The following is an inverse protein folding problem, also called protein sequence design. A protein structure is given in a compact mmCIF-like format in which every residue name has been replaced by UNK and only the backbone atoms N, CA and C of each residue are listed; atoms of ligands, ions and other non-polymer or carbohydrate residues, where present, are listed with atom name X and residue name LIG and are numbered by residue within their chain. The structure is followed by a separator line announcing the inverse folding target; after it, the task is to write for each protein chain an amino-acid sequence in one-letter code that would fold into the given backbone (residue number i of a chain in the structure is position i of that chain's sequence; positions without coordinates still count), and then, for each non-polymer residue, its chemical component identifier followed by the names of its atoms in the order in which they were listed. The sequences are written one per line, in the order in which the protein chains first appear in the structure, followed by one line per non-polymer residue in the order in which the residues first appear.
data_IF_518874049444
#
_entry.id   IF_518874049444
#
_cell.length_a   1.000
_cell.length_b   1.000
_cell.length_c   1.000
_cell.angle_alpha   90.00
_cell.angle_beta   90.00
_cell.angle_gamma   90.00
#
_symmetry.space_group_name_H-M   'P 1'
#
loop_
_entity.id
_entity.type
_entity.pdbx_description
1 polymer ?
#
# COMPACT_ATOMS: atom_id res chain seq x y z
N UNK A 1 3.65 20.94 -10.49
CA UNK A 1 2.90 19.97 -9.27
C UNK A 1 2.80 18.90 -9.79
N UNK A 2 4.18 17.98 -9.64
CA UNK A 2 4.16 16.83 -10.14
C UNK A 2 3.65 15.59 -8.75
N UNK A 3 2.87 14.68 -9.37
CA UNK A 3 1.70 13.71 -8.41
C UNK A 3 3.23 12.97 -8.35
N UNK A 4 3.82 12.56 -7.40
CA UNK A 4 4.65 11.37 -6.86
C UNK A 4 4.14 9.68 -8.21
N UNK A 5 4.73 9.25 -8.62
CA UNK A 5 4.15 8.15 -9.90
C UNK A 5 4.31 6.88 -8.38
N UNK A 6 3.72 6.55 -7.37
CA UNK A 6 4.03 5.91 -6.80
C UNK A 6 2.56 5.26 -6.51
N UNK A 7 2.40 3.96 -6.38
CA UNK A 7 1.42 3.12 -6.19
C UNK A 7 1.25 2.05 -4.69
N UNK A 8 0.69 3.10 -4.14
CA UNK A 8 0.38 2.67 -2.55
C UNK A 8 -0.61 1.59 -2.66
N UNK A 9 -0.14 0.27 -2.29
CA UNK A 9 -1.23 -0.63 -1.20
C UNK A 9 -1.33 -0.89 -0.47
N UNK A 10 -2.45 -1.06 -0.17
CA UNK A 10 -2.58 -1.50 1.65
C UNK A 10 -2.86 -2.97 1.73
N UNK A 11 -2.30 -3.65 2.57
CA UNK A 11 -2.32 -5.18 2.67
C UNK A 11 -2.51 -5.39 4.24
N UNK A 12 -3.65 -5.21 4.62
CA UNK A 12 -3.55 -5.80 5.89
C UNK A 12 -4.36 -7.44 6.38
N UNK A 13 -3.63 -7.81 7.30
CA UNK A 13 -4.24 -9.41 7.50
C UNK A 13 -2.77 -9.88 7.07
N UNK A 14 -2.17 -10.31 8.35
CA UNK A 14 -0.85 -11.67 8.53
C UNK A 14 -0.35 -12.47 7.91
N UNK A 15 -1.64 -13.07 6.43
CA UNK A 15 -1.64 -13.88 5.86
C UNK A 15 -0.63 -13.41 4.14
N UNK A 16 -0.49 -14.39 3.73
CA UNK A 16 0.80 -14.83 2.60
C UNK A 16 -0.41 -13.84 1.82
N UNK A 17 0.27 -13.04 1.07
CA UNK A 17 -1.00 -12.21 -0.51
C UNK A 17 -1.16 -13.29 -1.46
N UNK A 18 -2.74 -13.22 -1.40
CA UNK A 18 -3.02 -14.22 -2.27
C UNK A 18 -2.80 -13.87 -3.75
N UNK A 19 -3.07 -15.12 -4.35
CA UNK A 19 -2.76 -15.39 -5.39
C UNK A 19 -2.94 -14.26 -6.69
N UNK A 20 -4.21 -14.20 -6.36
CA UNK A 20 -5.09 -12.87 -7.04
C UNK A 20 -4.19 -10.98 -6.66
N UNK A 21 -3.82 -11.16 -5.33
CA UNK A 21 -3.06 -9.93 -5.17
C UNK A 21 -1.65 -9.78 -5.35
N UNK A 22 -0.60 -11.30 -5.50
CA UNK A 22 0.47 -11.27 -6.55
C UNK A 22 0.22 -10.58 -7.67
N UNK A 23 -1.11 -11.33 -8.39
CA UNK A 23 -1.29 -11.12 -9.85
C UNK A 23 -1.10 -9.46 -10.68
N UNK A 24 -1.99 -8.90 -9.37
CA UNK A 24 -1.98 -7.18 -9.22
C UNK A 24 -0.74 -6.52 -9.08
N UNK A 25 -0.09 -6.91 -8.31
CA UNK A 25 1.40 -6.20 -8.09
C UNK A 25 2.05 -6.70 -9.33
N UNK A 26 2.23 -7.73 -9.89
CA UNK A 26 2.73 -8.17 -11.34
C UNK A 26 2.37 -7.75 -12.48
N UNK A 27 0.85 -7.35 -12.30
CA UNK A 27 0.42 -6.43 -13.06
C UNK A 27 1.06 -5.05 -13.12
N UNK A 28 1.08 -4.23 -11.85
CA UNK A 28 1.49 -2.65 -12.09
C UNK A 28 2.76 -2.87 -12.35
N UNK A 29 3.57 -3.37 -11.95
CA UNK A 29 5.05 -3.59 -12.11
C UNK A 29 5.08 -3.65 -14.04
N UNK A 30 4.46 -4.81 -14.61
CA UNK A 30 4.32 -4.92 -16.36
C UNK A 30 3.79 -3.60 -16.84
N UNK A 31 2.54 -3.01 -16.38
CA UNK A 31 1.75 -1.68 -16.87
C UNK A 31 2.56 -0.25 -16.33
N UNK A 32 3.20 -0.45 -15.51
CA UNK A 32 3.68 0.73 -15.00
C UNK A 32 4.76 0.90 -14.67
N UNK A 33 6.08 0.24 -15.15
CA UNK A 33 7.41 0.22 -14.56
C UNK A 33 8.42 1.65 -14.05
N UNK A 34 7.51 2.47 -14.71
CA UNK A 34 7.96 3.66 -13.79
C UNK A 34 7.09 4.10 -12.82
N UNK A 35 6.14 3.48 -11.98
CA UNK A 35 5.55 3.77 -10.95
C UNK A 35 6.44 2.53 -9.75
N UNK A 36 6.22 3.81 -8.45
CA UNK A 36 7.08 2.77 -6.99
C UNK A 36 5.84 2.05 -6.42
N UNK A 37 6.60 0.57 -6.38
CA UNK A 37 5.17 0.36 -5.89
C UNK A 37 5.36 0.47 -4.09
N UNK A 38 4.31 1.11 -2.84
CA UNK A 38 4.49 1.22 -1.42
C UNK A 38 4.05 0.64 -1.04
N UNK A 39 4.50 -0.39 -0.02
CA UNK A 39 3.70 -1.27 0.76
C UNK A 39 3.43 -0.51 1.96
N UNK A 40 1.95 -0.73 2.18
CA UNK A 40 0.86 0.28 3.11
C UNK A 40 0.51 -0.86 4.27
N UNK A 41 1.63 -1.41 5.16
CA UNK A 41 0.86 -2.58 6.25
C UNK A 41 0.73 -1.71 7.70
N UNK A 42 0.08 -2.16 8.89
CA UNK A 42 -0.22 -1.90 9.73
C UNK A 42 1.07 -1.10 10.67
N UNK A 43 2.55 -1.60 10.52
CA UNK A 43 3.76 -1.14 10.90
C UNK A 43 4.19 0.10 10.58
N UNK A 44 3.62 1.12 9.53
CA UNK A 44 3.67 2.14 8.53
C UNK A 44 2.67 3.28 9.35
N UNK A 45 1.21 2.82 9.53
CA UNK A 45 0.56 3.94 10.13
C UNK A 45 0.29 3.32 11.47
N UNK A 46 1.08 4.19 12.29
CA UNK A 46 0.53 4.59 13.68
C UNK A 46 -0.62 5.27 14.09
N UNK A 47 -1.74 4.64 14.63
CA UNK A 47 -3.42 5.33 14.64
C UNK A 47 -2.90 6.01 15.87
N UNK A 48 -1.98 6.32 16.56
CA UNK A 48 -1.32 7.43 17.15
C UNK A 48 -1.07 8.48 16.84
N UNK A 49 -0.62 8.74 15.78
CA UNK A 49 -0.10 9.53 15.22
C UNK A 49 -1.15 10.54 14.31
N UNK A 50 -2.36 10.45 14.49
CA UNK A 50 -3.44 10.93 13.64
C UNK A 50 -4.21 11.74 14.67
N UNK A 51 -4.93 12.97 15.13
CA UNK A 51 -5.25 13.66 16.56
C UNK A 51 -6.88 13.37 16.07
N UNK A 52 -7.17 12.56 15.40
CA UNK A 52 -8.80 12.03 14.81
C UNK A 52 -9.20 10.75 15.23
N UNK A 53 -7.87 9.65 15.36
CA UNK A 53 -8.41 8.48 15.86
C UNK A 53 -8.00 7.93 17.55
N UNK A 54 -8.06 9.22 18.32
CA UNK A 54 -7.81 9.12 19.65
C UNK A 54 -9.04 9.33 20.35
N UNK A 55 -10.34 9.48 19.72
CA UNK A 55 -12.04 9.33 19.88
C UNK A 55 -12.78 8.18 19.65
N UNK A 56 -12.11 7.14 20.11
CA UNK A 56 -13.07 6.06 20.24
C UNK A 56 -13.52 5.74 22.23
#
# INVERSE_FOLDING_TARGET
MDIPKVIHYCWFGKGELSSAAQKAIASWEKYAPDFEIRRCDERVFDPGSVAWTKAA
#
